data_IF_961922809613
#
_entry.id   IF_961922809613
#
_cell.length_a   1.000
_cell.length_b   1.000
_cell.length_c   1.000
_cell.angle_alpha   90.00
_cell.angle_beta   90.00
_cell.angle_gamma   90.00
#
_symmetry.space_group_name_H-M   'P 1'
#
loop_
_entity.id
_entity.type
_entity.pdbx_description
1 polymer ?
#
# COMPACT_ATOMS: atom_id res chain seq x y z
N UNK A 1 -18.47 -29.47 -47.16
CA UNK A 1 -17.14 -29.26 -47.38
C UNK A 1 -17.55 -27.52 -47.54
N UNK A 2 -18.46 -27.02 -48.16
CA UNK A 2 -17.80 -24.96 -48.39
C UNK A 2 -18.78 -25.03 -47.17
N UNK A 3 -20.13 -25.58 -46.73
CA UNK A 3 -20.47 -24.58 -45.69
C UNK A 3 -19.52 -24.57 -44.25
N UNK A 4 -18.80 -26.08 -43.51
CA UNK A 4 -17.78 -26.34 -42.97
C UNK A 4 -16.61 -25.38 -43.01
N UNK A 5 -15.77 -25.17 -44.02
CA UNK A 5 -14.92 -24.23 -44.53
C UNK A 5 -15.52 -22.79 -43.95
N UNK A 6 -16.73 -22.21 -44.08
CA UNK A 6 -17.47 -20.67 -44.34
C UNK A 6 -17.83 -20.95 -42.64
N UNK A 7 -17.89 -21.69 -41.91
CA UNK A 7 -18.26 -21.59 -40.54
C UNK A 7 -16.63 -21.49 -39.73
N UNK A 8 -16.08 -22.13 -40.10
CA UNK A 8 -14.51 -22.49 -39.37
C UNK A 8 -13.75 -20.97 -39.69
N UNK A 9 -13.85 -20.18 -40.66
CA UNK A 9 -13.05 -19.09 -41.22
C UNK A 9 -13.97 -17.98 -40.18
N UNK A 10 -15.18 -17.95 -40.24
CA UNK A 10 -15.95 -17.20 -39.43
C UNK A 10 -15.20 -16.56 -37.91
N UNK A 11 -15.61 -18.56 -37.14
CA UNK A 11 -15.14 -18.65 -35.78
C UNK A 11 -13.40 -18.26 -35.65
N UNK A 12 -12.38 -18.60 -36.76
CA UNK A 12 -11.22 -17.70 -36.61
C UNK A 12 -11.37 -16.48 -36.45
N UNK A 13 -12.07 -15.60 -37.59
CA UNK A 13 -11.56 -14.42 -37.81
C UNK A 13 -12.48 -13.99 -36.48
N UNK A 14 -13.50 -14.11 -35.91
CA UNK A 14 -14.25 -13.74 -34.55
C UNK A 14 -13.21 -13.88 -33.43
N UNK A 15 -12.27 -14.83 -33.24
CA UNK A 15 -11.28 -14.78 -32.26
C UNK A 15 -10.30 -14.08 -32.33
N UNK A 16 -10.06 -13.90 -33.46
CA UNK A 16 -8.61 -13.31 -34.08
C UNK A 16 -9.12 -11.25 -33.42
N UNK A 17 -10.53 -10.93 -34.15
CA UNK A 17 -10.89 -9.71 -33.42
C UNK A 17 -10.91 -9.66 -32.13
N UNK A 18 -11.47 -10.21 -31.30
CA UNK A 18 -11.25 -10.34 -29.97
C UNK A 18 -10.12 -10.49 -29.31
N UNK A 19 -8.86 -11.17 -29.54
CA UNK A 19 -7.64 -11.34 -29.53
C UNK A 19 -7.14 -9.68 -29.76
N UNK A 20 -7.34 -8.68 -30.96
CA UNK A 20 -6.97 -7.97 -31.31
C UNK A 20 -7.34 -6.74 -30.47
N UNK A 21 -8.79 -6.93 -30.09
CA UNK A 21 -9.39 -6.23 -29.28
C UNK A 21 -9.08 -6.01 -27.97
N UNK A 22 -8.49 -7.09 -27.55
CA UNK A 22 -8.00 -7.38 -26.07
C UNK A 22 -6.79 -6.48 -25.54
N UNK A 23 -5.86 -6.80 -26.78
CA UNK A 23 -4.17 -6.40 -26.87
C UNK A 23 -4.67 -4.62 -27.05
N UNK A 24 -5.32 -4.65 -28.01
CA UNK A 24 -6.00 -3.21 -28.10
C UNK A 24 -6.24 -2.26 -27.02
N UNK A 25 -7.40 -2.44 -26.28
CA UNK A 25 -7.84 -2.11 -24.98
C UNK A 25 -6.50 -2.40 -23.86
N UNK A 26 -5.79 -3.24 -24.15
CA UNK A 26 -4.43 -3.32 -22.84
C UNK A 26 -3.67 -2.43 -22.76
N UNK A 27 -3.26 -1.88 -24.16
CA UNK A 27 -1.97 -1.33 -24.58
C UNK A 27 -2.68 0.32 -24.42
N UNK A 28 -4.21 0.18 -24.83
CA UNK A 28 -5.10 2.41 -24.54
C UNK A 28 -5.28 2.19 -22.93
N UNK A 29 -5.34 1.14 -22.09
CA UNK A 29 -5.37 0.99 -20.12
C UNK A 29 -3.98 1.68 -20.13
N UNK A 30 -3.08 0.40 -20.28
CA UNK A 30 -1.50 0.96 -19.80
C UNK A 30 -1.03 2.28 -20.53
N UNK A 31 -1.60 3.08 -21.73
CA UNK A 31 -1.14 4.84 -22.13
C UNK A 31 -1.63 5.38 -20.72
N UNK A 32 -3.02 5.27 -21.12
CA UNK A 32 -3.87 5.91 -19.61
C UNK A 32 -2.80 5.89 -18.36
N UNK A 33 -2.65 4.99 -17.87
CA UNK A 33 -2.08 4.92 -16.60
C UNK A 33 -0.42 5.41 -16.68
N UNK A 34 -0.13 5.59 -17.93
CA UNK A 34 1.21 6.36 -17.92
C UNK A 34 1.04 7.80 -18.08
N UNK A 35 0.20 8.58 -18.61
CA UNK A 35 0.14 9.47 -18.75
C UNK A 35 -0.57 10.16 -17.43
N UNK A 36 -1.77 9.40 -16.93
CA UNK A 36 -1.99 9.78 -15.55
C UNK A 36 -0.82 9.82 -14.79
N UNK A 37 0.50 9.03 -14.75
CA UNK A 37 1.43 8.87 -13.85
C UNK A 37 2.66 9.79 -14.06
N UNK A 38 2.71 10.35 -15.29
CA UNK A 38 3.51 11.40 -15.70
C UNK A 38 2.59 12.64 -15.35
N UNK A 39 1.22 13.10 -15.12
CA UNK A 39 1.26 14.09 -14.98
C UNK A 39 1.53 14.48 -13.46
N UNK A 40 0.95 13.73 -12.85
CA UNK A 40 1.39 13.24 -11.19
C UNK A 40 2.72 13.45 -10.70
N UNK A 41 3.65 13.22 -11.73
CA UNK A 41 4.88 13.41 -11.69
C UNK A 41 5.32 14.88 -11.96
N UNK A 42 4.73 15.14 -12.41
CA UNK A 42 4.93 16.31 -13.31
C UNK A 42 4.47 17.28 -12.27
N UNK A 43 3.87 17.41 -11.83
CA UNK A 43 2.36 18.25 -10.40
C UNK A 43 3.52 18.02 -9.62
N UNK A 44 3.92 17.07 -8.86
CA UNK A 44 4.86 17.02 -7.60
C UNK A 44 6.16 17.36 -8.02
N UNK A 45 6.69 17.71 -9.34
CA UNK A 45 7.87 18.19 -9.54
C UNK A 45 7.87 19.80 -9.66
N UNK A 46 6.73 20.32 -10.20
CA UNK A 46 6.67 21.69 -10.24
C UNK A 46 6.33 22.71 -9.07
N UNK A 47 5.76 21.80 -7.80
CA UNK A 47 5.25 22.21 -6.40
C UNK A 47 6.65 22.98 -6.18
N UNK A 48 6.97 24.31 -5.83
CA UNK A 48 7.80 25.11 -4.91
C UNK A 48 8.08 24.62 -3.76
N UNK A 49 8.91 23.49 -3.05
CA UNK A 49 9.07 23.05 -2.07
C UNK A 49 9.59 23.37 -0.70
N UNK A 50 9.81 25.23 -1.43
CA UNK A 50 10.53 26.16 -0.59
C UNK A 50 9.64 26.63 0.93
N UNK A 51 8.18 26.83 0.40
CA UNK A 51 7.46 27.39 1.80
C UNK A 51 6.53 26.05 2.25
N UNK A 52 6.42 26.35 3.48
CA UNK A 52 5.26 25.66 3.79
C UNK A 52 3.49 26.00 3.23
N UNK A 53 2.72 25.43 3.02
CA UNK A 53 1.60 25.55 2.17
C UNK A 53 0.77 26.75 2.61
N UNK A 54 0.62 27.83 2.11
CA UNK A 54 -0.25 29.10 2.34
C UNK A 54 -1.50 28.88 3.67
N UNK A 55 -2.27 28.11 3.17
CA UNK A 55 -3.27 27.90 3.95
C UNK A 55 -3.54 26.70 5.27
N UNK A 56 -2.07 26.19 5.46
CA UNK A 56 -1.76 25.46 6.21
C UNK A 56 -2.15 25.33 7.44
N UNK A 57 -3.36 25.24 8.66
CA UNK A 57 -3.01 24.69 10.03
C UNK A 57 -2.92 23.92 10.24
N UNK A 58 -2.00 23.57 11.34
CA UNK A 58 -1.26 22.51 11.93
C UNK A 58 -2.20 21.92 13.59
N UNK A 59 -2.20 21.05 13.52
CA UNK A 59 -2.15 20.65 14.99
C UNK A 59 -1.71 19.31 15.26
N UNK A 60 -0.84 19.40 15.82
CA UNK A 60 0.31 18.37 16.44
C UNK A 60 -0.16 17.78 17.73
N UNK A 61 0.06 16.36 17.87
CA UNK A 61 -0.72 15.77 19.15
C UNK A 61 0.94 14.80 19.74
N UNK A 62 1.35 14.71 20.91
CA UNK A 62 2.09 13.69 20.95
C UNK A 62 1.69 12.04 21.31
N UNK A 63 2.34 11.53 20.61
CA UNK A 63 1.95 10.02 19.81
C UNK A 63 0.39 10.13 19.70
N UNK A 64 0.16 10.32 18.40
CA UNK A 64 -1.04 10.40 18.16
C UNK A 64 -1.85 9.16 17.50
N UNK A 65 -3.02 8.94 17.24
CA UNK A 65 -3.52 7.52 16.74
C UNK A 65 -3.49 7.63 15.53
N UNK A 66 -3.31 8.85 14.68
CA UNK A 66 -3.09 8.62 13.60
C UNK A 66 -2.90 10.13 13.43
N UNK A 67 -2.08 9.93 11.73
CA UNK A 67 -2.26 11.56 11.28
C UNK A 67 -2.32 11.52 10.06
N UNK A 68 -3.66 12.60 10.13
CA UNK A 68 -4.54 13.25 8.84
C UNK A 68 -4.15 14.25 8.31
N UNK A 69 -4.35 14.13 7.24
CA UNK A 69 -4.19 15.53 5.94
C UNK A 69 -5.45 15.53 5.92
N UNK A 70 -6.19 16.82 5.78
CA UNK A 70 -7.19 16.90 5.50
C UNK A 70 -7.19 18.00 4.36
N UNK A 71 -8.22 18.41 2.92
CA UNK A 71 -8.27 19.15 2.17
C UNK A 71 -9.88 19.26 1.64
N UNK A 72 -10.12 20.60 1.92
CA UNK A 72 -11.50 21.18 1.52
C UNK A 72 -11.53 23.00 1.44
N UNK A 73 -12.10 23.36 0.11
CA UNK A 73 -12.17 24.33 0.17
C UNK A 73 -13.53 25.38 1.09
N UNK A 74 -13.57 24.95 1.67
CA UNK A 74 -15.15 25.22 3.05
C UNK A 74 -14.08 25.19 4.29
N UNK A 75 -13.35 26.81 4.91
CA UNK A 75 -12.61 26.78 6.02
C UNK A 75 -12.88 26.28 7.58
N UNK A 76 -14.97 26.60 7.07
CA UNK A 76 -15.51 26.00 8.09
C UNK A 76 -15.80 24.46 8.26
N UNK A 77 -15.81 23.91 7.43
CA UNK A 77 -15.66 22.64 6.93
C UNK A 77 -14.58 22.10 7.97
N UNK A 78 -12.80 22.42 7.48
CA UNK A 78 -11.71 22.08 8.23
C UNK A 78 -11.04 22.69 9.30
N UNK A 79 -11.78 23.75 9.82
CA UNK A 79 -11.53 24.11 11.37
C UNK A 79 -12.84 23.13 12.24
N UNK A 80 -14.06 22.31 11.82
CA UNK A 80 -14.80 21.50 12.56
C UNK A 80 -14.03 20.33 12.20
N UNK A 81 -13.32 19.54 11.46
CA UNK A 81 -12.48 18.67 11.08
C UNK A 81 -11.37 18.50 12.45
N UNK A 82 -10.75 19.82 12.43
CA UNK A 82 -9.56 19.53 12.96
C UNK A 82 -9.81 19.43 14.37
N UNK A 83 -11.18 20.31 15.30
CA UNK A 83 -11.79 20.33 16.70
C UNK A 83 -11.90 18.62 16.86
N UNK A 84 -12.58 18.06 16.53
CA UNK A 84 -13.16 16.80 16.26
C UNK A 84 -11.87 15.62 16.24
N UNK A 85 -11.29 15.84 15.61
CA UNK A 85 -9.89 14.69 15.17
C UNK A 85 -8.94 14.96 16.46
N UNK A 86 -8.24 16.65 16.64
CA UNK A 86 -7.55 16.90 17.74
C UNK A 86 -8.24 16.11 18.95
N UNK A 87 -9.12 16.26 19.64
CA UNK A 87 -9.85 16.37 21.05
C UNK A 87 -10.01 14.44 20.92
N UNK A 88 -9.87 13.55 19.88
CA UNK A 88 -10.39 12.41 19.75
C UNK A 88 -8.51 11.69 19.59
N UNK A 89 -7.49 12.87 19.92
CA UNK A 89 -6.40 12.08 19.74
C UNK A 89 -5.81 11.82 18.57
N UNK A 90 -6.13 12.59 17.29
CA UNK A 90 -5.02 12.56 15.90
C UNK A 90 -4.38 13.66 15.51
N UNK A 91 -3.35 13.73 15.17
CA UNK A 91 -2.78 14.62 14.52
C UNK A 91 -3.37 15.33 13.05
N UNK A 92 -3.46 16.52 13.08
CA UNK A 92 -4.24 16.98 11.93
C UNK A 92 -3.56 18.10 11.31
N UNK A 93 -3.44 18.17 9.96
CA UNK A 93 -2.97 19.30 9.10
C UNK A 93 -4.29 19.61 8.09
N UNK A 94 -4.39 20.71 8.00
CA UNK A 94 -4.96 21.35 7.27
C UNK A 94 -4.88 21.79 6.08
N UNK A 95 -5.51 21.87 4.88
CA UNK A 95 -5.17 22.88 3.49
C UNK A 95 -6.60 23.28 2.67
N UNK A 96 -6.49 23.79 2.13
CA UNK A 96 -7.90 24.53 1.28
C UNK A 96 -7.42 24.32 -0.17
N UNK A 97 -6.58 23.85 -0.48
CA UNK A 97 -6.50 23.26 -1.96
C UNK A 97 -5.62 21.88 -2.09
N UNK A 98 -5.69 20.70 -3.33
CA UNK A 98 -5.62 19.81 -3.81
C UNK A 98 -3.84 19.70 -3.79
N UNK A 99 -3.45 20.49 -4.51
CA UNK A 99 -1.95 21.41 -4.85
C UNK A 99 -0.83 21.51 -3.45
N UNK A 100 -1.77 22.27 -2.60
CA UNK A 100 -1.24 22.06 -1.16
C UNK A 100 -1.07 20.89 -0.95
N UNK A 101 -2.18 20.44 -0.72
CA UNK A 101 -1.92 18.89 0.32
C UNK A 101 -0.81 17.98 -1.08
N UNK A 102 -0.98 17.88 -2.12
CA UNK A 102 0.24 17.11 -2.60
C UNK A 102 2.05 17.51 -2.01
N UNK A 103 1.85 18.95 -2.00
CA UNK A 103 3.12 19.44 -1.73
C UNK A 103 3.68 18.82 -0.57
N UNK A 104 2.47 18.71 0.63
CA UNK A 104 2.62 18.33 1.86
C UNK A 104 2.68 16.67 2.10
N UNK A 105 2.68 15.87 1.20
CA UNK A 105 2.31 14.34 1.12
C UNK A 105 3.54 14.36 1.06
N UNK A 106 4.83 15.09 0.00
CA UNK A 106 5.87 14.70 -0.54
C UNK A 106 6.95 15.12 0.68
N UNK A 107 6.63 16.15 1.68
CA UNK A 107 7.57 16.18 2.77
C UNK A 107 7.02 15.82 3.84
N UNK A 108 6.37 14.91 4.16
CA UNK A 108 5.44 14.40 5.25
C UNK A 108 5.13 13.27 5.43
N UNK A 109 4.88 12.55 6.67
CA UNK A 109 4.36 11.08 6.69
C UNK A 109 2.86 11.81 7.15
N UNK A 110 2.05 11.15 6.31
CA UNK A 110 0.86 10.67 7.06
C UNK A 110 -0.44 9.71 6.79
N UNK A 111 -1.50 9.55 8.03
CA UNK A 111 -1.40 7.82 7.53
C UNK A 111 -3.25 7.78 6.23
N UNK A 112 -3.80 9.07 6.46
CA UNK A 112 -4.70 9.19 5.57
C UNK A 112 -4.57 10.80 5.55
N UNK A 113 -5.27 10.89 4.13
CA UNK A 113 -6.06 11.91 3.36
C UNK A 113 -7.49 12.24 3.46
N UNK A 114 -7.82 13.21 3.46
CA UNK A 114 -9.23 13.10 3.67
C UNK A 114 -9.40 14.26 2.69
N UNK A 115 -10.43 14.39 1.72
CA UNK A 115 -10.42 15.45 0.92
C UNK A 115 -11.86 15.64 0.33
N UNK A 116 -12.21 16.75 -0.08
CA UNK A 116 -13.35 16.67 -0.81
C UNK A 116 -13.39 16.59 -2.08
N UNK A 117 -14.71 15.94 -2.32
CA UNK A 117 -14.89 15.77 -3.98
C UNK A 117 -14.62 16.41 -5.08
N UNK A 118 -15.21 17.88 -4.44
CA UNK A 118 -15.41 19.08 -5.68
C UNK A 118 -14.65 20.25 -4.91
N UNK A 119 -13.87 20.59 -5.70
CA UNK A 119 -12.91 21.67 -5.13
C UNK A 119 -12.14 22.30 -6.51
N UNK A 120 -12.09 24.06 -6.47
CA UNK A 120 -11.38 24.64 -7.18
C UNK A 120 -10.21 24.39 -7.73
N UNK A 121 -9.58 23.90 -9.24
CA UNK A 121 -8.56 23.65 -9.30
C UNK A 121 -8.54 22.21 -9.77
N UNK A 122 -7.75 21.76 -8.71
CA UNK A 122 -7.84 20.20 -8.34
C UNK A 122 -8.57 19.74 -7.51
N UNK A 123 -9.67 18.62 -7.87
CA UNK A 123 -10.89 18.43 -7.26
C UNK A 123 -10.14 16.82 -6.48
N UNK A 124 -11.00 16.19 -5.96
CA UNK A 124 -10.73 15.24 -4.74
C UNK A 124 -10.73 13.86 -5.61
N UNK A 125 -11.25 13.77 -7.04
CA UNK A 125 -10.67 12.54 -7.52
C UNK A 125 -8.92 12.56 -8.07
N UNK A 126 -8.96 14.05 -8.17
CA UNK A 126 -7.41 13.97 -9.19
C UNK A 126 -6.39 13.94 -7.92
N UNK A 127 -6.31 14.48 -6.80
CA UNK A 127 -6.06 14.12 -5.40
C UNK A 127 -5.64 12.22 -5.36
N UNK A 128 -6.52 11.93 -5.26
CA UNK A 128 -7.01 10.39 -4.73
C UNK A 128 -5.78 9.76 -6.24
N UNK A 129 -5.99 10.09 -7.34
CA UNK A 129 -5.55 9.62 -8.01
C UNK A 129 -3.42 9.96 -7.85
N UNK A 130 -3.18 11.08 -7.18
CA UNK A 130 -1.97 11.66 -7.80
C UNK A 130 -1.19 11.11 -6.18
N UNK A 131 -1.94 11.09 -5.17
CA UNK A 131 -1.51 10.56 -4.00
C UNK A 131 -1.40 8.62 -3.73
N UNK A 132 -2.32 8.32 -4.50
CA UNK A 132 -2.04 6.63 -4.88
C UNK A 132 -0.98 6.45 -5.69
N UNK A 133 -0.33 6.97 -6.44
CA UNK A 133 0.38 7.22 -7.54
C UNK A 133 2.43 7.85 -6.34
N UNK A 134 2.00 9.32 -5.48
CA UNK A 134 3.22 9.30 -4.74
C UNK A 134 3.45 8.50 -3.90
N UNK A 135 2.22 7.96 -3.25
CA UNK A 135 2.85 7.26 -1.89
C UNK A 135 1.40 6.79 -1.74
N UNK A 136 1.33 5.32 -2.35
CA UNK A 136 0.62 4.40 -2.47
C UNK A 136 0.36 3.84 -0.79
N UNK A 137 1.03 4.45 -0.04
CA UNK A 137 1.26 4.02 1.62
C UNK A 137 0.32 4.81 2.42
N UNK A 138 -0.71 5.49 1.72
CA UNK A 138 -1.58 6.42 2.67
C UNK A 138 -2.79 6.40 1.51
N UNK A 139 -3.30 6.11 2.83
CA UNK A 139 -5.09 5.75 2.51
C UNK A 139 -5.58 7.17 2.47
N UNK A 140 -6.86 7.11 1.21
CA UNK A 140 -6.96 8.39 0.79
C UNK A 140 -8.71 8.08 1.47
N UNK A 141 -9.58 9.11 1.65
CA UNK A 141 -10.81 9.14 2.41
C UNK A 141 -11.30 10.52 1.02
N UNK A 142 -12.68 9.85 1.12
CA UNK A 142 -13.47 11.25 0.25
C UNK A 142 -14.71 11.70 1.19
N UNK A 143 -14.52 12.79 1.53
CA UNK A 143 -15.38 13.63 2.35
C UNK A 143 -16.48 14.92 1.54
N UNK A 144 -17.65 14.15 1.31
CA UNK A 144 -18.47 15.11 0.11
C UNK A 144 -19.97 15.22 0.36
N UNK A 145 -20.48 16.11 0.37
CA UNK A 145 -22.18 16.56 -0.20
C UNK A 145 -22.50 16.42 -0.66
N UNK A 146 -21.90 15.57 -2.16
CA UNK A 146 -22.26 15.30 -3.37
C UNK A 146 -22.39 14.03 -3.42
N UNK A 147 -22.82 13.13 -2.32
CA UNK A 147 -22.91 11.30 -1.93
C UNK A 147 -24.40 10.83 -2.90
N UNK A 148 -23.93 11.23 -4.14
CA UNK A 148 -24.40 9.79 -5.27
C UNK A 148 -23.59 8.36 -5.50
N UNK A 149 -24.63 7.53 -5.30
CA UNK A 149 -23.72 6.26 -5.34
C UNK A 149 -22.77 6.19 -6.69
N UNK A 150 -23.35 6.77 -7.75
CA UNK A 150 -22.41 7.23 -9.01
C UNK A 150 -21.10 7.74 -8.60
N UNK A 151 -21.04 9.14 -8.03
CA UNK A 151 -19.77 8.71 -7.45
C UNK A 151 -19.24 8.49 -6.08
N UNK A 152 -19.60 7.65 -5.38
CA UNK A 152 -19.22 6.64 -4.61
C UNK A 152 -18.47 5.48 -4.91
N UNK A 153 -19.19 5.01 -6.00
CA UNK A 153 -18.41 3.94 -6.84
C UNK A 153 -17.24 4.09 -7.49
N UNK A 154 -17.34 5.71 -8.45
CA UNK A 154 -16.29 5.97 -9.05
C UNK A 154 -15.29 6.08 -8.03
N UNK A 155 -14.65 7.08 -6.93
CA UNK A 155 -14.54 7.34 -6.13
C UNK A 155 -13.36 5.85 -5.59
N UNK A 156 -14.21 5.14 -5.44
CA UNK A 156 -14.00 3.88 -4.89
C UNK A 156 -12.62 3.24 -5.92
N UNK A 157 -13.27 3.16 -7.26
CA UNK A 157 -12.33 3.09 -8.72
C UNK A 157 -11.13 3.81 -8.72
N UNK A 158 -11.01 4.35 -8.37
CA UNK A 158 -10.11 5.64 -8.59
C UNK A 158 -8.74 5.50 -7.61
N UNK A 159 -8.71 4.61 -6.45
CA UNK A 159 -8.27 3.84 -5.16
C UNK A 159 -8.65 4.42 -3.51
N UNK A 160 -9.68 5.67 -3.98
CA UNK A 160 -9.82 6.05 -2.54
C UNK A 160 -10.48 4.39 -1.57
N UNK A 161 -10.14 4.64 -0.90
CA UNK A 161 -10.32 3.52 0.64
C UNK A 161 -11.98 3.48 1.09
N UNK A 162 -12.24 4.39 0.92
CA UNK A 162 -14.08 5.07 1.67
C UNK A 162 -14.53 6.37 1.07
N UNK A 163 -16.08 6.37 1.20
CA UNK A 163 -16.08 8.18 1.49
C UNK A 163 -16.99 8.20 2.51
N UNK A 164 -17.38 9.33 2.99
CA UNK A 164 -17.72 10.36 4.18
C UNK A 164 -19.19 10.92 3.71
N UNK A 165 -19.93 11.12 3.81
CA UNK A 165 -21.34 11.98 3.24
C UNK A 165 -21.16 13.33 4.20
N UNK A 166 -21.30 14.06 3.46
CA UNK A 166 -21.59 15.50 4.52
C UNK A 166 -22.97 15.81 4.56
N UNK A 167 -23.75 16.12 5.27
CA UNK A 167 -23.18 16.33 6.75
C UNK A 167 -23.40 15.27 7.81
N UNK A 168 -22.15 15.31 8.74
CA UNK A 168 -21.91 14.45 9.39
C UNK A 168 -21.71 14.47 10.42
N UNK A 169 -22.29 13.99 11.84
CA UNK A 169 -22.31 14.26 13.60
C UNK A 169 -20.73 13.93 14.05
N UNK A 170 -20.02 14.55 14.81
CA UNK A 170 -19.00 14.26 15.42
C UNK A 170 -19.06 12.60 16.05
N UNK A 171 -19.84 11.71 16.23
CA UNK A 171 -19.50 10.45 16.69
C UNK A 171 -19.83 9.81 15.68
N UNK A 172 -20.51 10.11 14.25
CA UNK A 172 -20.33 8.88 13.06
C UNK A 172 -18.75 9.48 12.27
N UNK A 173 -18.38 10.86 11.53
CA UNK A 173 -16.93 10.68 11.63
C UNK A 173 -15.88 10.00 12.38
N UNK A 174 -15.96 10.18 14.19
CA UNK A 174 -14.85 9.04 15.23
C UNK A 174 -15.10 7.99 15.10
N UNK A 175 -16.10 7.44 15.01
CA UNK A 175 -16.48 5.97 14.62
C UNK A 175 -15.97 5.44 13.49
N UNK A 176 -15.91 6.40 12.47
CA UNK A 176 -15.19 5.77 10.91
C UNK A 176 -14.24 6.18 11.17
N UNK A 177 -13.44 7.06 11.34
CA UNK A 177 -12.05 6.68 11.43
C UNK A 177 -11.43 5.84 12.58
N UNK A 178 -11.69 5.69 13.28
CA UNK A 178 -11.66 4.67 14.61
C UNK A 178 -11.77 3.19 13.75
N UNK A 179 -12.80 2.74 12.86
CA UNK A 179 -12.70 1.76 11.78
C UNK A 179 -11.47 1.93 10.90
N UNK A 180 -10.94 2.73 10.28
CA UNK A 180 -10.35 2.89 9.18
C UNK A 180 -8.97 2.79 9.93
N UNK A 181 -9.00 3.91 10.83
CA UNK A 181 -7.70 2.85 11.54
C UNK A 181 -6.86 1.47 11.75
N UNK A 182 -8.41 1.15 12.55
CA UNK A 182 -8.34 -0.52 12.57
C UNK A 182 -8.25 -1.55 11.44
N UNK A 183 -8.87 -0.23 10.49
CA UNK A 183 -8.63 -1.59 9.16
C UNK A 183 -7.42 -1.26 8.35
N UNK A 184 -6.51 -0.31 8.74
CA UNK A 184 -5.01 0.13 7.69
C UNK A 184 -4.42 -0.92 8.85
N UNK A 185 -4.19 -1.04 9.78
CA UNK A 185 -3.43 -1.64 10.96
C UNK A 185 -3.70 -3.20 10.44
N UNK A 186 -4.72 -3.31 10.65
CA UNK A 186 -4.71 -5.08 9.53
C UNK A 186 -4.58 -4.96 8.26
N UNK A 187 -4.39 -4.30 7.80
CA UNK A 187 -4.07 -4.37 6.29
C UNK A 187 -2.40 -4.19 6.45
N UNK A 188 -1.88 -3.35 7.26
CA UNK A 188 -0.06 -3.48 7.35
C UNK A 188 0.04 -4.57 7.57
N UNK A 189 -0.66 -5.35 8.95
CA UNK A 189 -0.14 -6.54 9.49
C UNK A 189 -0.08 -7.42 8.73
N UNK A 190 -0.83 -7.60 7.71
CA UNK A 190 -1.56 -8.77 6.84
C UNK A 190 0.01 -8.89 5.46
N UNK A 191 0.38 -7.68 5.13
CA UNK A 191 1.24 -7.58 4.37
C UNK A 191 2.28 -7.30 4.88
N UNK A 192 2.71 -7.07 5.96
CA UNK A 192 4.13 -7.41 6.51
C UNK A 192 4.07 -9.21 7.18
N UNK A 193 3.00 -9.76 7.05
CA UNK A 193 2.98 -11.40 7.63
C UNK A 193 3.72 -11.85 6.22
N UNK A 194 4.85 -12.36 6.83
CA UNK A 194 5.70 -12.81 5.21
C UNK A 194 5.12 -14.08 5.19
N UNK A 195 4.59 -14.27 3.85
CA UNK A 195 4.50 -15.71 3.54
C UNK A 195 5.14 -17.06 3.78
N UNK A 196 5.11 -17.90 4.83
CA UNK A 196 6.29 -18.43 5.36
C UNK A 196 6.27 -20.13 4.42
N UNK A 197 6.52 -20.79 3.00
CA UNK A 197 6.60 -21.56 2.36
C UNK A 197 7.24 -22.98 2.79
N UNK A 198 6.58 -24.21 3.03
CA UNK A 198 6.95 -24.73 3.56
C UNK A 198 8.32 -25.55 2.45
N UNK A 199 9.09 -26.10 2.12
CA UNK A 199 9.73 -26.29 0.88
C UNK A 199 10.28 -27.77 1.37
N UNK A 200 10.73 -28.86 0.37
CA UNK A 200 11.17 -29.48 0.44
C UNK A 200 13.04 -29.08 0.86
N UNK A 201 13.40 -29.76 1.52
CA UNK A 201 15.08 -29.78 1.75
C UNK A 201 16.17 -29.68 0.11
N UNK A 202 16.61 -28.47 -0.12
CA UNK A 202 17.30 -28.36 -1.37
C UNK A 202 16.46 -27.99 -2.86
N UNK A 203 15.40 -27.34 -2.48
CA UNK A 203 14.56 -26.54 -3.18
C UNK A 203 14.74 -25.24 -3.02
N UNK A 204 15.34 -24.86 -3.84
CA UNK A 204 15.74 -23.09 -3.68
C UNK A 204 14.88 -22.30 -4.78
N UNK A 205 13.69 -22.31 -4.83
CA UNK A 205 13.17 -21.24 -5.70
C UNK A 205 12.01 -20.29 -5.13
N UNK A 206 12.68 -19.20 -4.25
CA UNK A 206 11.43 -18.24 -3.92
C UNK A 206 11.40 -17.43 -5.35
N UNK A 207 9.54 -17.32 -5.67
CA UNK A 207 9.15 -16.85 -6.99
C UNK A 207 8.79 -15.45 -6.14
N UNK A 208 8.51 -15.21 -4.82
CA UNK A 208 8.26 -13.69 -4.38
C UNK A 208 8.99 -12.90 -3.64
N UNK A 209 8.92 -11.59 -3.51
CA UNK A 209 10.09 -11.18 -2.60
C UNK A 209 9.57 -11.08 -0.97
N UNK A 210 8.21 -11.82 -0.73
CA UNK A 210 7.65 -11.93 0.66
C UNK A 210 7.17 -13.07 1.02
N UNK A 211 7.85 -14.14 -0.06
CA UNK A 211 7.79 -15.46 0.71
C UNK A 211 9.19 -16.11 0.92
N UNK A 212 8.90 -16.47 2.57
CA UNK A 212 10.29 -17.26 3.22
C UNK A 212 10.11 -18.69 3.07
N UNK A 213 11.46 -19.16 2.24
CA UNK A 213 11.05 -20.41 2.26
C UNK A 213 11.88 -21.34 3.12
N UNK A 214 11.49 -22.17 4.32
CA UNK A 214 11.42 -23.25 5.53
C UNK A 214 11.64 -24.61 5.12
N UNK A 215 12.71 -25.40 5.39
CA UNK A 215 12.31 -26.50 4.87
C UNK A 215 11.30 -27.37 6.25
N UNK A 216 10.32 -28.27 5.39
CA UNK A 216 9.84 -28.89 6.29
C UNK A 216 9.93 -29.54 7.34
N UNK A 217 9.51 -29.43 8.83
CA UNK A 217 9.96 -30.23 9.55
C UNK A 217 11.32 -29.49 10.67
N UNK A 218 11.56 -28.38 10.11
CA UNK A 218 12.83 -27.87 10.69
C UNK A 218 12.10 -27.00 11.95
N UNK A 219 12.86 -26.57 13.04
CA UNK A 219 12.58 -25.95 14.21
C UNK A 219 13.50 -24.85 13.44
N UNK A 220 12.69 -23.57 14.33
CA UNK A 220 13.17 -22.11 13.60
C UNK A 220 13.80 -21.46 14.96
N UNK A 221 14.93 -20.71 14.97
CA UNK A 221 15.12 -19.56 16.33
C UNK A 221 14.29 -18.43 16.00
N UNK A 222 14.23 -17.52 16.85
CA UNK A 222 14.31 -16.14 16.82
C UNK A 222 15.22 -15.52 16.36
N UNK A 223 16.30 -16.00 16.13
CA UNK A 223 17.69 -15.30 15.33
C UNK A 223 17.91 -15.77 14.09
N UNK A 224 16.66 -15.91 13.30
CA UNK A 224 16.77 -16.57 11.90
C UNK A 224 17.71 -18.01 11.49
N UNK A 225 17.86 -18.24 12.12
CA UNK A 225 18.39 -19.93 11.77
C UNK A 225 17.45 -21.21 11.55
N UNK A 226 17.50 -21.66 11.02
CA UNK A 226 16.74 -22.98 11.24
C UNK A 226 17.68 -24.65 11.60
N UNK A 227 17.24 -25.45 12.14
CA UNK A 227 17.66 -26.65 12.38
C UNK A 227 16.72 -28.21 11.86
N UNK A 228 17.48 -28.77 11.33
CA UNK A 228 16.46 -29.80 10.77
C UNK A 228 17.46 -30.91 11.36
N UNK A 229 16.30 -32.19 11.90
CA UNK A 229 17.02 -33.40 12.68
C UNK A 229 17.13 -34.62 11.63
N UNK A 230 17.28 -35.24 11.15
CA UNK A 230 17.79 -36.30 10.27
C UNK A 230 17.49 -37.73 10.63
N UNK A 231 16.76 -38.64 10.31
CA UNK A 231 16.51 -40.06 10.73
C UNK A 231 17.72 -40.77 11.27
N UNK A 232 19.35 -39.89 10.98
CA UNK A 232 20.36 -40.94 11.28
C UNK A 232 20.73 -40.19 12.57
N UNK A 233 20.06 -38.87 13.14
CA UNK A 233 20.72 -37.91 14.29
C UNK A 233 21.33 -37.56 14.26
N UNK A 234 21.64 -36.88 12.77
CA UNK A 234 22.62 -35.67 12.08
C UNK A 234 21.29 -34.63 12.33
N UNK A 235 22.54 -33.27 12.62
CA UNK A 235 21.32 -32.24 12.49
C UNK A 235 21.98 -30.89 11.56
N UNK A 236 20.97 -30.66 10.76
CA UNK A 236 21.68 -29.58 9.14
C UNK A 236 21.19 -28.28 10.21
N UNK A 237 21.80 -28.16 9.81
CA UNK A 237 21.77 -26.36 10.02
C UNK A 237 21.68 -25.33 8.97
N UNK A 238 20.85 -24.11 9.23
CA UNK A 238 21.11 -23.06 7.81
C UNK A 238 20.56 -21.78 8.24
N UNK A 239 20.90 -20.90 7.60
CA UNK A 239 20.23 -19.52 7.62
C UNK A 239 18.80 -19.92 7.29
N UNK A 240 17.81 -18.74 6.95
CA UNK A 240 16.61 -18.52 7.00
C UNK A 240 16.74 -17.64 6.12
N UNK A 241 15.66 -17.55 5.02
CA UNK A 241 15.90 -16.83 3.74
C UNK A 241 15.67 -15.34 3.76
N UNK A 242 15.44 -15.14 5.08
CA UNK A 242 15.12 -13.40 5.34
C UNK A 242 17.13 -13.27 5.52
N UNK A 243 17.71 -13.55 5.91
CA UNK A 243 18.74 -13.44 6.62
C UNK A 243 19.89 -13.54 4.50
N UNK A 244 19.66 -14.52 3.91
CA UNK A 244 19.69 -14.71 2.96
C UNK A 244 19.20 -13.24 2.08
N UNK A 245 18.24 -12.72 2.14
CA UNK A 245 17.78 -11.74 1.22
C UNK A 245 18.39 -9.96 1.83
N UNK A 246 18.71 -10.29 2.82
CA UNK A 246 19.37 -8.86 3.57
C UNK A 246 20.72 -8.72 3.22
N UNK A 247 21.34 -10.22 3.47
CA UNK A 247 23.01 -10.28 3.09
C UNK A 247 23.19 -10.31 1.64
N UNK A 248 23.45 -9.71 0.65
CA UNK A 248 23.93 -10.53 -0.41
C UNK A 248 24.86 -11.10 -0.55
N UNK A 249 26.08 -11.13 0.13
CA UNK A 249 27.11 -11.85 -0.17
C UNK A 249 27.53 -12.16 1.70
N UNK A 250 28.09 -13.45 1.49
CA UNK A 250 28.25 -13.72 3.02
C UNK A 250 29.68 -14.90 2.36
N UNK A 251 30.78 -13.62 2.68
CA UNK A 251 32.48 -13.97 2.54
C UNK A 251 32.86 -15.21 3.59
N UNK A 252 32.51 -15.38 4.47
CA UNK A 252 33.10 -16.91 5.15
C UNK A 252 32.19 -17.67 6.22
N UNK A 253 31.62 -18.33 6.28
CA UNK A 253 31.20 -19.13 7.84
C UNK A 253 32.04 -19.26 8.73
N UNK A 254 31.95 -19.12 9.62
CA UNK A 254 33.10 -20.10 11.08
C UNK A 254 32.36 -21.47 11.60
N UNK A 255 32.48 -22.60 11.05
CA UNK A 255 31.84 -23.64 11.89
C UNK A 255 31.94 -24.30 12.80
N UNK A 256 31.54 -24.75 13.65
CA UNK A 256 32.12 -25.64 15.00
C UNK A 256 33.03 -26.31 14.54
N UNK A 257 33.67 -27.03 15.17
CA UNK A 257 35.09 -28.23 15.05
C UNK A 257 33.25 -29.44 15.59
N UNK A 258 33.62 -30.63 14.38
CA UNK A 258 33.00 -31.69 14.76
C UNK A 258 33.13 -32.04 16.20
N UNK A 259 31.62 -32.84 16.83
CA UNK A 259 31.98 -33.35 18.07
C UNK A 259 31.88 -32.32 18.81
N UNK A 260 31.74 -30.67 19.21
CA UNK A 260 31.76 -29.48 19.84
C UNK A 260 30.56 -29.78 20.66
N UNK A 261 30.26 -29.84 21.97
CA UNK A 261 29.06 -30.24 22.37
C UNK A 261 28.61 -28.24 22.85
N UNK A 262 27.31 -28.05 22.25
CA UNK A 262 27.11 -26.76 22.58
C UNK A 262 25.28 -26.72 23.43
N UNK A 263 26.24 -25.66 24.29
CA UNK A 263 25.19 -25.22 25.56
C UNK A 263 24.19 -24.57 24.76
N UNK A 264 22.90 -24.21 25.54
CA UNK A 264 21.51 -23.04 25.01
C UNK A 264 22.28 -22.07 25.63
N UNK A 265 21.99 -20.81 24.59
CA UNK A 265 22.70 -19.48 24.07
C UNK A 265 23.89 -19.40 23.55
N UNK A 266 24.85 -20.54 23.54
CA UNK A 266 26.00 -20.23 22.91
C UNK A 266 25.77 -20.15 21.45
N UNK A 267 27.03 -19.27 20.84
CA UNK A 267 26.86 -18.84 19.28
C UNK A 267 27.31 -20.31 18.78
N UNK A 268 26.76 -20.49 17.30
CA UNK A 268 27.09 -21.76 16.61
C UNK A 268 27.85 -20.84 15.43
N UNK A 269 27.94 -20.20 15.22
CA UNK A 269 28.88 -19.61 13.86
C UNK A 269 29.10 -17.69 13.83
#
# INVERSE_FOLDING_TARGET
MVVTSIVITTILVFILVDFLLRVLLGRYRASRIRQEREQALDIGLKLDVSDEAPTLIRVEIDDPKARILAVDDEEIVLDSLRKMLALAGYSIDTVESGTEALGLISKRDYDFVFTDLKMPGMDGVEVTKAVRHLRPDIDVVIITGYGTIESAVETVQYGAMDYVEKPFTEDELLEFVKTAVIKRQDQIERQARHKIRLVKPGTSESKSRFELNVPAGAFISPQHAWALIELNGAVRIGLDELIRKIFRQVDSIDLPRPEKKIRRGETLF
#
